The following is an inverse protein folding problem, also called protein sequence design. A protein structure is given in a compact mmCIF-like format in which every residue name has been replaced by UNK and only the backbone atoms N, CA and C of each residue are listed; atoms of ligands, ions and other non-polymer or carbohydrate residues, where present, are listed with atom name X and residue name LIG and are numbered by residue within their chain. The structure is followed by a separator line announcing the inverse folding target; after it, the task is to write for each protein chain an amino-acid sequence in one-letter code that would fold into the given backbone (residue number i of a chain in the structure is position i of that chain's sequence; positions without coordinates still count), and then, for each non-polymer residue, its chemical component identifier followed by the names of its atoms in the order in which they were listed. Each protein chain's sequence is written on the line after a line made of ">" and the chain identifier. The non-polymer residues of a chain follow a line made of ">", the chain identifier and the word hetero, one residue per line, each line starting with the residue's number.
data_IF_056078015559
#
_entry.id   IF_056078015559
#
_cell.length_a   1.000
_cell.length_b   1.000
_cell.length_c   1.000
_cell.angle_alpha   90.00
_cell.angle_beta   90.00
_cell.angle_gamma   90.00
#
_symmetry.space_group_name_H-M   'P 1'
#
loop_
_entity.id
_entity.type
_entity.pdbx_description
1 polymer ?
#
# COMPACT_ATOMS: atom_id res chain seq x y z
N UNK A 1 -19.58 -4.15 7.57
CA UNK A 1 -19.09 -4.42 6.08
C UNK A 1 -20.51 -4.30 5.53
N UNK A 2 -20.69 -3.30 5.74
CA UNK A 2 -22.56 -3.20 5.12
C UNK A 2 -22.96 -1.76 4.26
N UNK A 3 -21.92 -0.89 4.28
CA UNK A 3 -21.69 0.18 3.35
C UNK A 3 -22.09 -0.12 2.05
N UNK A 4 -21.04 -1.28 1.40
CA UNK A 4 -20.90 -1.54 0.05
C UNK A 4 -22.32 -2.27 -0.38
N UNK A 5 -23.07 -3.02 0.69
CA UNK A 5 -24.35 -3.50 0.65
C UNK A 5 -25.63 -2.46 0.41
N UNK A 6 -24.84 -1.28 1.32
CA UNK A 6 -26.36 -0.35 1.10
C UNK A 6 -26.09 0.35 -0.30
N UNK A 7 -24.62 0.79 -0.61
CA UNK A 7 -24.52 1.16 -1.71
C UNK A 7 -25.29 0.22 -2.92
N UNK A 8 -25.34 -1.08 -3.47
CA UNK A 8 -25.22 -1.98 -3.99
C UNK A 8 -27.01 -2.06 -4.00
N UNK A 9 -27.82 -2.08 -2.90
CA UNK A 9 -29.36 -2.07 -2.35
C UNK A 9 -29.72 -0.48 -3.37
N UNK A 10 -29.36 0.87 -2.73
CA UNK A 10 -29.53 1.34 -3.40
C UNK A 10 -29.34 2.04 -4.86
N UNK A 11 -28.14 1.40 -5.48
CA UNK A 11 -28.09 1.03 -7.41
C UNK A 11 -28.58 0.71 -7.80
N UNK A 12 -29.54 -0.90 -7.59
CA UNK A 12 -30.36 -2.01 -7.75
C UNK A 12 -31.96 -1.05 -7.69
N UNK A 13 -32.10 -0.11 -7.13
CA UNK A 13 -33.84 0.62 -7.31
C UNK A 13 -33.50 1.72 -8.40
N UNK A 14 -32.17 1.84 -8.99
CA UNK A 14 -31.79 3.14 -9.86
C UNK A 14 -32.09 2.89 -11.37
N UNK A 15 -32.14 1.26 -11.62
CA UNK A 15 -31.81 1.09 -13.06
C UNK A 15 -31.29 1.36 -13.78
N UNK A 16 -29.64 1.55 -13.03
CA UNK A 16 -28.41 2.11 -13.98
C UNK A 16 -27.74 0.63 -15.22
N UNK A 17 -28.37 -0.35 -14.93
CA UNK A 17 -27.68 -1.28 -16.05
C UNK A 17 -26.33 -1.32 -15.94
N UNK A 18 -25.99 -1.48 -17.45
CA UNK A 18 -24.58 -2.07 -17.42
C UNK A 18 -23.68 -0.67 -16.47
N UNK A 19 -24.14 0.41 -16.44
CA UNK A 19 -23.34 1.62 -15.38
C UNK A 19 -23.32 1.60 -13.93
N UNK A 20 -24.10 0.48 -13.26
CA UNK A 20 -24.30 0.42 -11.97
C UNK A 20 -22.71 0.33 -11.11
N UNK A 21 -21.66 -0.83 -11.26
CA UNK A 21 -20.45 -0.58 -10.85
C UNK A 21 -19.75 0.66 -10.91
N UNK A 22 -20.23 1.04 -12.13
CA UNK A 22 -19.11 2.56 -12.41
C UNK A 22 -19.60 3.61 -11.55
N UNK A 23 -21.17 3.59 -11.35
CA UNK A 23 -21.35 4.50 -9.73
C UNK A 23 -20.85 4.26 -8.60
N UNK A 24 -21.40 2.54 -8.47
CA UNK A 24 -20.72 2.25 -7.06
C UNK A 24 -19.28 2.42 -6.83
N UNK A 25 -18.66 2.28 -7.66
CA UNK A 25 -17.39 2.74 -7.66
C UNK A 25 -16.94 4.29 -6.95
N UNK A 26 -17.82 5.25 -8.30
CA UNK A 26 -17.57 6.80 -7.53
C UNK A 26 -17.93 7.26 -6.41
N UNK A 27 -19.15 6.28 -6.43
CA UNK A 27 -19.45 7.07 -4.83
C UNK A 27 -18.62 6.18 -3.83
N UNK A 28 -17.92 5.26 -3.56
CA UNK A 28 -17.09 4.47 -3.24
C UNK A 28 -15.84 5.38 -2.68
N UNK A 29 -15.58 5.94 -3.85
CA UNK A 29 -13.98 6.88 -3.83
C UNK A 29 -14.33 8.03 -3.54
N UNK A 30 -15.80 8.42 -3.73
CA UNK A 30 -16.13 10.03 -3.04
C UNK A 30 -16.52 10.00 -1.88
N UNK A 31 -16.73 8.51 -0.91
CA UNK A 31 -17.36 8.29 0.45
C UNK A 31 -15.98 8.13 1.21
N UNK A 32 -14.75 7.56 0.30
CA UNK A 32 -13.92 7.33 1.64
C UNK A 32 -13.34 8.65 2.02
N UNK A 33 -12.88 8.56 3.67
CA UNK A 33 -12.08 9.68 4.45
C UNK A 33 -10.99 9.80 4.22
N UNK A 34 -10.29 8.25 4.18
CA UNK A 34 -9.09 8.31 3.57
C UNK A 34 -8.08 8.36 2.47
N UNK A 35 -7.47 9.53 2.63
CA UNK A 35 -6.63 10.30 1.61
C UNK A 35 -5.71 9.29 0.93
N UNK A 36 -5.07 8.36 1.47
CA UNK A 36 -4.22 7.56 0.85
C UNK A 36 -4.87 6.63 -0.01
N UNK A 37 -5.84 6.20 0.92
CA UNK A 37 -7.02 5.08 -0.10
C UNK A 37 -7.94 5.80 -1.14
N UNK A 38 -8.26 6.86 -1.13
CA UNK A 38 -8.83 7.71 -2.66
C UNK A 38 -7.73 8.07 -3.58
N UNK A 39 -6.31 8.29 -3.45
CA UNK A 39 -5.22 8.44 -3.96
C UNK A 39 -4.79 7.09 -5.07
N UNK A 40 -4.57 6.17 -4.37
CA UNK A 40 -4.74 5.09 -4.31
C UNK A 40 -5.48 4.06 -5.39
N UNK A 41 -7.12 4.96 -5.13
CA UNK A 41 -7.85 4.01 -6.35
C UNK A 41 -7.91 5.22 -7.23
N UNK A 42 -7.52 6.40 -7.51
CA UNK A 42 -7.56 7.15 -8.76
C UNK A 42 -6.19 6.55 -9.47
N UNK A 43 -5.71 6.06 -8.81
CA UNK A 43 -4.21 5.73 -9.75
C UNK A 43 -4.80 4.27 -10.66
N UNK A 44 -5.61 4.02 -10.14
CA UNK A 44 -6.44 2.64 -11.20
C UNK A 44 -6.37 3.30 -12.87
N UNK A 45 -6.43 2.77 -13.74
CA UNK A 45 -7.11 3.27 -15.24
C UNK A 45 -8.79 2.44 -14.90
N UNK A 46 -9.23 3.81 -15.76
CA UNK A 46 -10.84 3.07 -15.73
C UNK A 46 -11.29 1.61 -16.34
N UNK A 47 -10.85 1.56 -17.33
CA UNK A 47 -10.97 0.25 -17.97
C UNK A 47 -10.84 -0.90 -17.08
N UNK A 48 -9.91 -0.87 -15.83
CA UNK A 48 -9.56 -2.07 -14.84
C UNK A 48 -10.21 -1.73 -13.50
N UNK A 49 -11.45 -0.40 -13.64
CA UNK A 49 -11.69 -0.43 -12.01
C UNK A 49 -13.24 -0.50 -12.31
N UNK A 50 -13.24 -2.23 -11.59
CA UNK A 50 -14.23 -3.30 -11.18
C UNK A 50 -14.31 -2.95 -9.61
N UNK A 51 -15.44 -3.08 -9.20
CA UNK A 51 -16.04 -2.40 -7.96
C UNK A 51 -15.50 -4.16 -6.74
N UNK A 52 -15.25 -5.31 -7.47
CA UNK A 52 -14.43 -5.57 -7.26
C UNK A 52 -12.86 -5.54 -6.70
N UNK A 53 -12.06 -5.29 -7.43
CA UNK A 53 -10.74 -4.59 -7.49
C UNK A 53 -10.80 -2.73 -6.37
N UNK A 54 -11.78 -2.24 -6.50
CA UNK A 54 -11.86 -1.48 -5.30
C UNK A 54 -12.27 -1.68 -4.36
N UNK A 55 -12.69 -2.50 -3.76
CA UNK A 55 -13.01 -3.71 -1.98
C UNK A 55 -11.49 -4.29 -2.08
N UNK A 56 -10.88 -4.60 -3.02
CA UNK A 56 -9.84 -5.16 -2.70
C UNK A 56 -8.79 -4.29 -1.98
N UNK A 57 -8.46 -3.45 -3.07
CA UNK A 57 -7.37 -2.21 -2.67
C UNK A 57 -7.70 -1.30 -1.91
N UNK A 58 -9.20 -1.16 -1.31
CA UNK A 58 -8.96 -0.77 0.19
C UNK A 58 -9.22 -1.79 1.28
N UNK A 59 -9.28 -2.88 1.16
CA UNK A 59 -8.72 -4.09 2.38
C UNK A 59 -7.34 -3.92 2.77
N UNK A 60 -6.81 -3.94 1.07
CA UNK A 60 -5.35 -4.33 1.98
C UNK A 60 -4.50 -2.98 2.14
N UNK A 61 -5.06 -1.57 1.97
CA UNK A 61 -4.99 -0.37 2.32
C UNK A 61 -5.05 -0.72 3.88
N UNK A 62 -6.35 -0.98 4.71
CA UNK A 62 -6.48 -0.96 6.04
C UNK A 62 -5.23 -2.08 6.34
N UNK A 63 -5.56 -3.39 6.05
CA UNK A 63 -4.42 -4.23 6.40
C UNK A 63 -3.34 -3.83 6.44
N UNK A 64 -2.44 -3.17 5.38
CA UNK A 64 -1.22 -2.46 5.13
C UNK A 64 -0.82 -1.12 6.62
N UNK A 65 -1.94 -0.55 6.58
CA UNK A 65 -2.13 0.86 8.01
C UNK A 65 -2.19 0.44 9.00
N UNK A 66 -3.09 -1.21 9.16
CA UNK A 66 -2.59 -1.65 10.65
C UNK A 66 -1.72 -2.58 11.17
N UNK A 67 -0.93 -3.30 10.10
CA UNK A 67 0.44 -3.00 9.98
C UNK A 67 1.72 -2.87 10.13
N UNK A 68 1.65 -1.71 9.63
CA UNK A 68 2.56 -0.40 9.93
C UNK A 68 2.16 0.19 11.13
N UNK A 69 0.86 0.41 11.43
CA UNK A 69 0.79 1.15 13.26
C UNK A 69 1.11 -0.22 14.12
N UNK A 70 0.96 -1.81 14.20
CA UNK A 70 1.93 -2.18 14.91
C UNK A 70 3.45 -1.93 14.95
N UNK A 71 3.87 -1.77 13.79
CA UNK A 71 5.39 -2.33 13.80
C UNK A 71 6.01 -0.58 14.30
N UNK A 72 5.25 0.15 14.31
CA UNK A 72 5.73 1.97 14.77
C UNK A 72 5.24 1.72 16.39
N UNK A 73 4.07 0.78 17.12
CA UNK A 73 4.15 0.35 18.46
C UNK A 73 5.46 -0.14 19.10
N UNK A 74 5.98 -1.34 18.08
CA UNK A 74 6.61 -1.76 18.86
C UNK A 74 8.32 -1.63 18.49
N UNK A 75 8.72 -0.15 18.32
CA UNK A 75 10.28 -0.08 17.47
C UNK A 75 11.32 -0.84 18.04
N UNK A 76 11.40 -1.69 18.95
CA UNK A 76 12.92 -2.66 19.65
C UNK A 76 12.64 -3.79 18.66
N UNK A 77 13.16 -3.98 17.42
CA UNK A 77 13.85 -4.54 16.87
C UNK A 77 14.81 -5.06 16.90
N UNK A 78 14.95 -5.97 17.57
CA UNK A 78 16.68 -6.78 17.78
C UNK A 78 17.60 -6.47 16.70
N UNK A 79 18.50 -5.77 16.66
CA UNK A 79 19.44 -5.70 16.14
C UNK A 79 20.50 -6.66 16.50
N UNK A 80 20.57 -7.49 14.70
CA UNK A 80 21.35 -8.66 14.63
C UNK A 80 22.46 -8.29 14.70
N UNK A 81 23.57 -8.78 16.15
CA UNK A 81 24.87 -8.50 16.49
C UNK A 81 25.64 -9.06 15.18
N UNK A 82 26.18 -8.12 14.66
CA UNK A 82 27.31 -8.91 13.53
C UNK A 82 28.43 -9.55 14.55
N UNK A 83 27.82 -11.50 14.45
CA UNK A 83 29.08 -11.67 15.13
C UNK A 83 30.42 -11.54 15.35
N UNK A 84 30.87 -11.52 16.59
CA UNK A 84 32.63 -11.10 16.92
C UNK A 84 32.87 -12.18 16.42
N UNK A 85 33.78 -11.97 14.64
CA UNK A 85 34.35 -13.13 14.41
C UNK A 85 35.73 -13.09 15.33
N UNK A 86 35.97 -14.32 15.51
CA UNK A 86 37.07 -13.88 16.76
C UNK A 86 38.54 -13.76 15.81
N UNK A 87 39.14 -12.56 16.48
CA UNK A 87 40.47 -12.46 15.92
C UNK A 87 41.69 -13.53 15.69
N UNK A 88 42.02 -13.94 14.58
CA UNK A 88 42.99 -14.33 13.67
C UNK A 88 43.84 -14.00 13.01
N UNK A 89 45.05 -13.40 13.09
CA UNK A 89 45.64 -13.56 11.88
C UNK A 89 45.89 -12.26 11.02
N UNK A 90 46.78 -11.87 10.87
CA UNK A 90 46.92 -10.81 9.74
C UNK A 90 47.18 -10.93 8.32
N UNK A 91 46.50 -9.76 7.67
CA UNK A 91 47.20 -9.49 6.22
C UNK A 91 46.38 -8.52 5.70
N UNK A 92 47.13 -7.58 5.31
CA UNK A 92 47.00 -6.34 4.70
C UNK A 92 46.46 -6.38 3.24
N UNK A 93 45.50 -5.99 2.76
CA UNK A 93 45.49 -5.46 0.93
C UNK A 93 44.34 -4.56 1.25
N UNK A 94 44.93 -3.33 0.94
CA UNK A 94 44.07 -2.11 0.37
C UNK A 94 43.53 -2.43 -0.72
N UNK A 95 41.64 -2.26 -0.73
CA UNK A 95 41.07 -2.14 -2.04
C UNK A 95 39.47 -1.34 -1.40
N UNK A 96 39.35 0.01 -1.47
CA UNK A 96 38.67 1.07 -1.28
C UNK A 96 37.27 0.50 -1.19
N UNK A 97 36.23 1.37 -0.24
CA UNK A 97 35.10 1.61 -0.14
C UNK A 97 34.12 1.22 -1.57
N UNK A 98 32.78 0.13 -1.23
CA UNK A 98 31.23 0.45 -1.50
C UNK A 98 30.63 0.92 -0.28
N UNK A 99 30.39 2.03 -0.38
CA UNK A 99 28.95 2.70 0.74
C UNK A 99 27.77 2.46 -0.24
N UNK A 100 26.88 1.59 0.08
CA UNK A 100 25.53 1.97 -0.91
C UNK A 100 25.11 3.55 -1.10
N UNK A 101 24.74 3.95 -2.21
CA UNK A 101 24.60 5.15 -2.79
C UNK A 101 23.08 5.19 -3.28
N UNK A 102 21.97 5.11 -2.06
CA UNK A 102 20.88 5.69 -2.03
C UNK A 102 20.55 7.11 -2.08
N UNK A 103 21.07 7.73 -3.21
CA UNK A 103 20.08 8.79 -3.22
C UNK A 103 20.39 9.30 -5.08
N UNK A 104 19.56 9.85 -5.76
CA UNK A 104 19.85 10.83 -7.40
C UNK A 104 19.35 9.66 -8.28
N UNK A 105 18.28 9.68 -8.68
CA UNK A 105 17.89 9.52 -9.99
C UNK A 105 16.59 10.87 -10.14
N UNK A 106 16.96 12.00 -10.70
CA UNK A 106 16.10 13.11 -11.43
C UNK A 106 17.05 13.27 -12.63
N UNK A 107 16.44 12.89 -13.61
CA UNK A 107 16.56 13.10 -15.32
C UNK A 107 15.45 13.02 -15.68
N UNK A 108 14.78 13.49 -16.39
CA UNK A 108 15.50 14.72 -17.54
C UNK A 108 14.77 15.97 -17.71
#
# INVERSE_FOLDING_TARGET
>A
MDYIAELQRKAEYCQYGAQKDGFICDMIINGINDKTCSEKLMEIPADQLTLERVIQTCRHIELTNAHIKTLQEHPAVHVARPGKYGKRGARQNSSTSVLPKVLQNACH
#
